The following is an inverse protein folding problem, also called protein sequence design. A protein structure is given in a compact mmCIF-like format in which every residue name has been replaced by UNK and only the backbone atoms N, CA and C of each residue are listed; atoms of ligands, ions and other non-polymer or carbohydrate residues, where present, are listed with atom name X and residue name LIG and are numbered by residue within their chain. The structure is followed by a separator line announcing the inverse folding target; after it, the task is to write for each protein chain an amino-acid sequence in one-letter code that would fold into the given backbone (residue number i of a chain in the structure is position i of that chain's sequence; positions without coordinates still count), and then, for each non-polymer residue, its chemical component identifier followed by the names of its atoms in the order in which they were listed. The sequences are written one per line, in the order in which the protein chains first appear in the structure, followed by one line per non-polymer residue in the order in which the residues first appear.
data_IF_393671216843
#
_entry.id   IF_393671216843
#
_cell.length_a   1.000
_cell.length_b   1.000
_cell.length_c   1.000
_cell.angle_alpha   90.00
_cell.angle_beta   90.00
_cell.angle_gamma   90.00
#
_symmetry.space_group_name_H-M   'P 1'
#
loop_
_entity.id
_entity.type
_entity.pdbx_description
1 polymer ?
#
# COMPACT_ATOMS: atom_id res chain seq x y z
N UNK A 1 -9.86 -20.37 -10.02
CA UNK A 1 -8.97 -19.96 -9.44
C UNK A 1 -8.01 -20.33 -9.87
N UNK A 2 -6.72 -19.87 -9.83
CA UNK A 2 -5.28 -20.34 -9.74
C UNK A 2 -4.39 -20.73 -8.89
N UNK A 3 -3.88 -21.84 -9.35
CA UNK A 3 -2.45 -22.31 -7.93
C UNK A 3 -1.65 -21.90 -8.88
N UNK A 4 -0.65 -21.10 -8.60
CA UNK A 4 0.74 -21.03 -8.82
C UNK A 4 1.79 -21.72 -8.05
N UNK A 5 2.65 -22.19 -8.97
CA UNK A 5 4.18 -22.44 -7.92
C UNK A 5 4.53 -21.46 -7.78
N UNK A 6 4.74 -21.27 -6.19
CA UNK A 6 5.64 -19.66 -5.78
C UNK A 6 7.08 -19.18 -6.13
N UNK A 7 7.97 -20.73 -6.63
CA UNK A 7 9.57 -20.08 -7.00
C UNK A 7 9.54 -19.92 -8.33
N UNK A 8 8.45 -20.83 -9.05
CA UNK A 8 8.48 -20.63 -10.66
C UNK A 8 7.88 -19.52 -11.27
N UNK A 9 6.66 -19.35 -10.02
CA UNK A 9 5.74 -18.25 -11.07
C UNK A 9 5.03 -18.87 -12.25
N UNK A 10 4.95 -20.21 -11.91
CA UNK A 10 4.42 -20.98 -13.07
C UNK A 10 2.94 -21.77 -12.87
N UNK A 11 1.94 -21.49 -13.31
CA UNK A 11 0.53 -22.12 -13.58
C UNK A 11 0.92 -23.64 -13.15
N UNK A 12 0.13 -23.99 -11.76
CA UNK A 12 0.22 -25.43 -11.53
C UNK A 12 -1.21 -25.81 -11.63
N UNK A 13 -2.08 -24.94 -11.82
CA UNK A 13 -3.61 -25.73 -11.78
C UNK A 13 -4.49 -24.41 -11.73
N UNK A 14 -5.35 -24.78 -12.91
CA UNK A 14 -6.50 -23.59 -13.12
C UNK A 14 -7.92 -24.27 -12.34
N UNK A 15 -8.70 -24.08 -11.41
CA UNK A 15 -9.50 -24.55 -11.00
C UNK A 15 -10.68 -23.85 -11.48
N UNK A 16 -12.01 -24.70 -11.77
CA UNK A 16 -13.26 -24.01 -12.08
C UNK A 16 -13.89 -23.24 -10.65
N UNK A 17 -14.51 -21.66 -11.25
CA UNK A 17 -14.99 -20.91 -10.17
C UNK A 17 -13.79 -20.50 -8.64
N UNK A 18 -14.62 -20.06 -8.07
CA UNK A 18 -14.01 -19.10 -6.88
C UNK A 18 -13.94 -19.69 -5.35
N UNK A 19 -14.68 -20.56 -5.36
CA UNK A 19 -15.35 -20.92 -4.32
C UNK A 19 -14.09 -21.70 -3.43
N UNK A 20 -14.45 -22.18 -1.95
CA UNK A 20 -13.88 -23.04 -1.13
C UNK A 20 -13.82 -24.40 -1.75
N UNK A 21 -14.76 -24.99 -2.58
CA UNK A 21 -15.15 -26.22 -2.40
C UNK A 21 -13.89 -27.24 -3.67
N UNK A 22 -13.99 -26.14 -4.59
CA UNK A 22 -13.06 -26.78 -5.96
C UNK A 22 -11.29 -26.69 -5.20
N UNK A 23 -11.31 -25.30 -4.72
CA UNK A 23 -9.94 -25.79 -3.88
C UNK A 23 -9.78 -26.94 -2.41
N UNK A 24 -10.93 -27.59 -1.94
CA UNK A 24 -10.65 -28.64 -0.89
C UNK A 24 -10.43 -29.77 -1.47
N UNK A 25 -10.93 -29.96 -3.12
CA UNK A 25 -10.60 -31.37 -3.94
C UNK A 25 -9.62 -31.34 -4.26
N UNK A 26 -8.86 -30.01 -4.56
CA UNK A 26 -7.18 -30.29 -4.89
C UNK A 26 -6.46 -30.30 -4.16
N UNK A 27 -6.66 -29.84 -2.96
CA UNK A 27 -6.01 -29.66 -1.89
C UNK A 27 -5.97 -31.52 -1.00
N UNK A 28 -7.10 -32.02 -1.31
CA UNK A 28 -7.41 -33.54 -0.79
C UNK A 28 -6.46 -34.33 -1.79
N UNK A 29 -6.05 -33.97 -2.80
CA UNK A 29 -5.20 -35.05 -3.69
C UNK A 29 -3.73 -34.25 -3.74
N UNK A 30 -3.49 -32.65 -2.59
CA UNK A 30 -2.21 -32.19 -2.69
C UNK A 30 -1.56 -32.19 -1.59
N UNK A 31 -1.66 -33.33 -0.59
CA UNK A 31 -1.38 -33.13 0.73
C UNK A 31 0.00 -32.56 1.20
N UNK A 32 1.35 -32.57 0.18
CA UNK A 32 2.68 -32.27 0.26
C UNK A 32 2.53 -31.07 0.44
N UNK A 33 1.80 -30.43 -0.08
CA UNK A 33 1.69 -28.73 0.33
C UNK A 33 1.81 -28.32 1.76
N UNK A 34 2.66 -27.36 2.16
CA UNK A 34 3.17 -27.15 3.35
C UNK A 34 3.17 -25.76 3.86
N UNK A 35 3.25 -25.12 2.59
CA UNK A 35 2.47 -23.24 2.68
C UNK A 35 1.94 -22.83 1.44
N UNK A 36 0.63 -22.19 1.79
CA UNK A 36 -0.22 -21.47 0.87
C UNK A 36 -0.17 -20.19 0.85
N UNK A 37 0.35 -19.29 0.09
CA UNK A 37 -0.02 -17.80 -0.06
C UNK A 37 -1.16 -17.70 -0.79
N UNK A 38 -1.86 -17.08 0.21
CA UNK A 38 -3.30 -16.50 -0.37
C UNK A 38 -3.93 -14.99 -0.51
N UNK A 39 -5.13 -14.58 -0.81
CA UNK A 39 -5.76 -13.98 -0.82
C UNK A 39 -6.66 -13.94 0.40
N UNK A 40 -6.79 -12.58 1.06
CA UNK A 40 -7.60 -12.90 2.77
C UNK A 40 -9.24 -13.11 2.52
N UNK A 41 -10.05 -13.78 1.52
CA UNK A 41 -10.83 -14.45 1.42
C UNK A 41 -11.25 -15.77 2.41
N UNK A 42 -12.11 -15.85 3.08
CA UNK A 42 -12.43 -16.41 5.00
C UNK A 42 -12.78 -18.22 3.98
N UNK A 43 -13.77 -18.47 2.73
CA UNK A 43 -13.67 -19.59 2.01
C UNK A 43 -12.41 -19.96 2.31
N UNK A 44 -10.70 -19.61 1.40
CA UNK A 44 -9.96 -20.11 1.17
C UNK A 44 -9.47 -20.41 2.39
N UNK A 45 -9.48 -19.33 3.60
CA UNK A 45 -8.75 -19.71 4.84
C UNK A 45 -9.24 -21.11 5.46
N UNK A 46 -10.85 -21.23 5.38
CA UNK A 46 -11.24 -22.27 6.00
C UNK A 46 -10.78 -23.64 5.21
N UNK A 47 -10.86 -23.73 3.89
CA UNK A 47 -10.91 -24.48 2.98
C UNK A 47 -9.38 -25.40 3.31
N UNK A 48 -8.27 -24.86 3.73
CA UNK A 48 -6.99 -24.90 3.69
C UNK A 48 -7.18 -25.47 5.20
N UNK A 49 -7.44 -25.15 6.10
CA UNK A 49 -7.67 -25.13 7.53
C UNK A 49 -8.14 -26.36 7.71
N UNK A 50 -9.13 -26.87 6.89
CA UNK A 50 -9.63 -28.16 7.00
C UNK A 50 -9.23 -29.32 6.29
N UNK A 51 -8.48 -28.99 4.97
CA UNK A 51 -8.24 -30.18 4.45
C UNK A 51 -6.19 -30.68 4.86
N UNK A 52 -5.29 -29.39 5.26
CA UNK A 52 -4.56 -29.23 5.44
C UNK A 52 -4.27 -28.13 6.44
N UNK A 53 -4.79 -28.60 8.06
CA UNK A 53 -4.69 -27.94 9.10
C UNK A 53 -2.64 -27.56 9.68
N UNK A 54 -2.27 -28.36 8.91
CA UNK A 54 -0.79 -27.75 9.16
C UNK A 54 0.04 -27.07 8.58
N UNK A 55 -0.61 -26.80 7.34
CA UNK A 55 -0.14 -26.04 6.36
C UNK A 55 0.15 -24.74 6.72
N UNK A 56 0.95 -23.68 7.07
CA UNK A 56 1.49 -22.36 6.87
C UNK A 56 0.31 -21.03 5.61
N UNK A 57 -0.30 -20.69 6.39
CA UNK A 57 -1.30 -19.59 5.72
C UNK A 57 -0.58 -18.63 5.66
N UNK A 58 -0.26 -17.71 4.63
CA UNK A 58 0.17 -16.46 4.31
C UNK A 58 -0.75 -15.79 3.85
N UNK A 59 -0.42 -14.26 3.69
CA UNK A 59 -1.09 -13.43 3.41
C UNK A 59 -0.61 -12.81 2.18
N UNK A 60 -1.03 -12.95 0.87
CA UNK A 60 -0.53 -12.31 -0.42
C UNK A 60 0.44 -11.23 0.06
N UNK A 61 1.58 -11.09 -0.72
CA UNK A 61 2.20 -9.92 -0.83
C UNK A 61 1.53 -8.52 -1.43
N UNK A 62 0.55 -8.35 -1.90
CA UNK A 62 -0.35 -7.06 -2.46
C UNK A 62 -0.54 -6.43 -1.26
N UNK A 63 -1.09 -7.46 -0.14
CA UNK A 63 -1.88 -7.10 0.89
C UNK A 63 -0.83 -6.29 2.16
N UNK A 64 0.15 -7.14 2.19
CA UNK A 64 1.26 -6.42 3.18
C UNK A 64 1.68 -5.03 2.27
N UNK A 65 1.52 -4.91 1.31
CA UNK A 65 2.07 -3.29 0.60
C UNK A 65 1.01 -2.37 0.75
N UNK A 66 -0.10 -2.69 0.69
CA UNK A 66 -1.48 -2.28 1.00
C UNK A 66 -1.67 -1.73 2.20
N UNK A 67 -1.06 -2.79 3.15
CA UNK A 67 -1.28 -2.48 4.76
C UNK A 67 -0.42 -1.57 5.45
N UNK A 68 0.66 -1.70 4.55
CA UNK A 68 2.09 -0.69 4.60
C UNK A 68 2.09 0.77 4.09
N UNK A 69 1.30 0.80 2.74
CA UNK A 69 1.61 2.22 2.47
C UNK A 69 0.11 2.81 2.97
N UNK A 70 -1.07 2.43 3.53
CA UNK A 70 -1.86 2.50 4.15
C UNK A 70 -1.37 3.37 5.60
N UNK A 71 -0.71 2.11 6.16
CA UNK A 71 0.14 3.33 7.41
C UNK A 71 0.82 4.05 7.63
N UNK A 72 1.30 4.21 6.57
CA UNK A 72 2.89 5.19 5.95
C UNK A 72 1.73 6.63 5.65
N UNK A 73 0.46 6.33 5.20
CA UNK A 73 -0.71 7.49 4.82
C UNK A 73 -1.05 8.27 5.86
N UNK A 74 -1.70 7.32 7.14
CA UNK A 74 -2.06 7.72 8.11
C UNK A 74 -0.52 8.11 8.97
N UNK A 75 0.33 8.17 9.24
CA UNK A 75 1.48 8.43 9.61
C UNK A 75 1.64 9.87 9.19
N UNK A 76 2.02 10.12 7.96
CA UNK A 76 2.38 11.03 7.07
C UNK A 76 1.09 12.21 7.53
N UNK A 77 0.04 12.06 7.51
CA UNK A 77 -1.28 12.41 7.80
C UNK A 77 -2.04 13.29 8.99
N UNK A 78 -0.80 12.37 9.75
CA UNK A 78 -0.78 13.02 11.24
C UNK A 78 -0.10 13.70 11.77
N UNK A 79 0.96 13.76 10.91
CA UNK A 79 2.18 14.90 11.29
C UNK A 79 2.68 16.46 10.37
N UNK A 80 1.86 15.79 9.28
CA UNK A 80 1.72 16.71 8.10
C UNK A 80 0.28 17.98 7.82
N UNK A 81 0.46 18.64 7.77
CA UNK A 81 -0.86 19.34 7.38
C UNK A 81 -0.82 19.27 5.90
N UNK A 82 -2.30 19.26 5.41
CA UNK A 82 -2.54 18.68 4.29
C UNK A 82 -2.04 19.87 3.20
N UNK A 83 -2.50 21.26 3.87
CA UNK A 83 -1.53 22.16 2.50
C UNK A 83 -0.22 22.53 3.42
N UNK A 84 0.99 22.46 2.67
CA UNK A 84 2.56 22.85 2.53
C UNK A 84 2.95 24.17 1.81
N UNK A 85 2.43 25.38 2.16
CA UNK A 85 3.08 26.47 1.45
C UNK A 85 4.17 26.62 1.53
N UNK A 86 5.00 26.96 0.31
CA UNK A 86 6.51 26.76 0.42
C UNK A 86 6.86 28.40 0.38
N UNK A 87 7.45 28.85 0.93
CA UNK A 87 7.87 30.16 0.87
C UNK A 87 8.44 30.56 -0.41
N UNK A 88 8.23 31.71 -0.81
CA UNK A 88 9.16 32.69 -2.25
C UNK A 88 9.11 33.69 -1.67
N UNK A 89 10.71 33.20 -1.76
CA UNK A 89 11.45 34.52 -1.04
C UNK A 89 11.64 35.40 -2.37
N UNK A 90 10.56 35.93 -2.23
CA UNK A 90 10.77 37.20 -3.51
C UNK A 90 10.58 38.55 -2.47
N UNK A 91 11.99 38.43 -1.76
CA UNK A 91 12.33 39.63 -1.10
C UNK A 91 13.96 40.29 -1.25
N UNK A 92 14.17 40.45 -2.51
CA UNK A 92 15.73 41.07 -2.97
C UNK A 92 15.58 42.10 -2.61
N UNK A 93 16.55 42.80 -1.55
CA UNK A 93 17.12 43.93 -1.06
C UNK A 93 17.19 44.92 -1.70
N UNK A 94 17.14 46.03 -1.74
CA UNK A 94 17.70 47.60 -2.14
C UNK A 94 16.96 48.38 -1.53
N UNK A 95 17.71 49.13 -0.58
CA UNK A 95 17.91 50.43 0.22
C UNK A 95 17.02 51.82 -0.25
N UNK A 96 17.10 52.76 0.92
CA UNK A 96 16.47 53.86 1.29
C UNK A 96 17.00 55.09 0.19
N UNK A 97 15.70 55.09 -0.29
CA UNK A 97 16.14 56.70 -0.86
C UNK A 97 15.41 57.64 -0.04
N UNK A 98 16.48 58.70 0.72
CA UNK A 98 16.93 59.83 0.93
C UNK A 98 15.82 60.99 1.20
N UNK A 99 15.49 61.94 2.11
CA UNK A 99 14.93 62.60 2.31
C UNK A 99 15.46 63.97 1.54
N UNK A 100 14.71 64.58 1.05
CA UNK A 100 15.28 66.02 0.65
C UNK A 100 13.98 66.90 0.93
N UNK A 101 14.62 67.64 2.19
CA UNK A 101 13.90 69.00 2.47
C UNK A 101 14.09 70.12 1.65
N UNK A 102 13.68 70.77 1.10
CA UNK A 102 13.93 71.75 0.55
C UNK A 102 12.64 73.00 0.30
N UNK A 103 12.59 73.84 1.44
CA UNK A 103 12.16 75.04 1.51
C UNK A 103 12.05 75.78 0.33
N UNK A 104 11.16 76.51 -0.23
CA UNK A 104 11.26 78.39 0.04
C UNK A 104 10.01 78.67 -0.09
N UNK A 105 9.35 79.60 0.88
CA UNK A 105 8.20 80.68 0.57
C UNK A 105 7.49 81.52 -0.47
N UNK A 106 6.74 81.88 -0.77
CA UNK A 106 6.42 82.89 -1.10
C UNK A 106 6.77 84.34 -1.73
N UNK A 107 6.49 84.61 -2.51
CA UNK A 107 6.28 85.77 -2.93
C UNK A 107 5.09 86.73 -3.44
#
# INVERSE_FOLDING_TARGET
MEITNETTHKPVAILDGRDGKTLKEWLSKNKHVKAVTRDRASAYSAAIKEILPDAMQIADRFHLHQNLLEAIRNTINSVLPVDIRIPSDSNSIAEPSVENDSKKNAM
#
